data_IF_343795746380
#
_entry.id   IF_343795746380
#
_cell.length_a   1.000
_cell.length_b   1.000
_cell.length_c   1.000
_cell.angle_alpha   90.00
_cell.angle_beta   90.00
_cell.angle_gamma   90.00
#
_symmetry.space_group_name_H-M   'P 1'
#
loop_
_entity.id
_entity.type
_entity.pdbx_description
1 polymer ?
#
# COMPACT_ATOMS: atom_id res chain seq x y z
N UNK A 1 -2.61 26.46 106.71
CA UNK A 1 -3.23 24.98 105.68
C UNK A 1 -2.81 25.55 104.32
N UNK A 2 -2.18 23.64 103.44
CA UNK A 2 -1.09 24.05 102.82
C UNK A 2 -1.71 23.93 101.31
N UNK A 3 -1.06 25.35 100.57
CA UNK A 3 -1.20 25.46 99.17
C UNK A 3 0.06 24.43 98.26
N UNK A 4 -0.58 23.47 97.55
CA UNK A 4 0.64 23.13 96.74
C UNK A 4 0.75 23.58 95.10
N UNK A 5 1.78 24.27 95.07
CA UNK A 5 1.91 24.62 93.51
C UNK A 5 2.63 23.73 92.89
N UNK A 6 1.67 23.19 91.86
CA UNK A 6 1.78 22.19 90.91
C UNK A 6 2.79 22.96 89.46
N UNK A 7 4.53 22.65 89.13
CA UNK A 7 4.85 23.23 88.35
C UNK A 7 4.45 22.46 86.95
N UNK A 8 3.81 23.11 85.75
CA UNK A 8 3.41 22.16 84.59
C UNK A 8 5.05 22.40 83.79
N UNK A 9 5.25 21.23 83.51
CA UNK A 9 6.87 21.29 82.50
C UNK A 9 5.63 21.03 81.20
N UNK A 10 6.14 22.40 80.44
CA UNK A 10 5.76 22.58 78.54
C UNK A 10 6.86 21.72 77.76
N UNK A 11 6.51 20.22 77.72
CA UNK A 11 7.83 20.14 76.54
C UNK A 11 7.44 20.24 75.05
N UNK A 12 7.98 20.94 74.55
CA UNK A 12 8.00 21.63 73.07
C UNK A 12 8.47 20.50 72.34
N UNK A 13 7.35 19.71 71.87
CA UNK A 13 7.84 19.10 70.45
C UNK A 13 7.91 19.81 69.18
N UNK A 14 9.53 19.96 69.51
CA UNK A 14 9.98 20.32 68.07
C UNK A 14 9.59 19.68 66.98
N UNK A 15 8.08 19.72 66.09
CA UNK A 15 7.79 19.32 64.39
C UNK A 15 8.97 20.10 63.19
N UNK A 16 10.20 19.42 63.42
CA UNK A 16 10.63 19.38 62.13
C UNK A 16 10.00 19.28 60.75
N UNK A 17 9.47 20.26 60.29
CA UNK A 17 8.96 19.65 58.90
C UNK A 17 10.04 20.03 58.16
N UNK A 18 10.46 18.52 57.67
CA UNK A 18 11.09 18.37 56.65
C UNK A 18 10.53 18.69 55.18
N UNK A 19 10.89 19.84 54.66
CA UNK A 19 10.49 20.33 53.18
C UNK A 19 11.02 19.25 52.34
N UNK A 20 10.21 18.15 51.82
CA UNK A 20 10.31 17.48 51.13
C UNK A 20 11.03 18.42 50.16
N UNK A 21 12.15 17.65 49.50
CA UNK A 21 13.55 18.92 48.43
C UNK A 21 12.44 18.08 47.01
N UNK A 22 11.72 19.50 46.71
CA UNK A 22 10.61 19.30 45.18
C UNK A 22 11.85 18.23 44.18
N UNK A 23 11.42 16.99 43.61
CA UNK A 23 12.54 16.66 42.77
C UNK A 23 12.30 17.00 41.54
N UNK A 24 13.57 17.40 40.99
CA UNK A 24 13.84 18.23 39.30
C UNK A 24 13.22 17.10 38.37
N UNK A 25 11.93 18.51 37.79
CA UNK A 25 11.43 17.42 36.47
C UNK A 25 12.14 17.66 35.62
N UNK A 26 12.07 16.66 35.20
CA UNK A 26 12.98 16.55 33.64
C UNK A 26 12.45 15.75 32.28
N UNK A 27 12.30 16.57 31.63
CA UNK A 27 11.77 16.32 30.12
C UNK A 27 12.39 15.89 28.94
N UNK A 28 11.27 15.12 28.07
CA UNK A 28 11.99 14.46 27.03
C UNK A 28 10.95 14.34 25.98
N UNK A 29 11.65 14.17 24.86
CA UNK A 29 10.84 14.44 23.81
C UNK A 29 10.01 13.14 24.03
N UNK A 30 8.77 14.13 23.15
CA UNK A 30 7.77 12.54 22.73
C UNK A 30 7.99 11.63 21.74
N UNK A 31 8.50 10.23 21.75
CA UNK A 31 8.82 9.42 20.80
C UNK A 31 8.67 9.30 20.01
N UNK A 32 9.61 9.78 18.85
CA UNK A 32 9.06 10.32 17.35
C UNK A 32 10.49 9.64 16.28
N UNK A 33 10.77 8.68 17.04
CA UNK A 33 12.19 7.65 16.17
C UNK A 33 13.31 8.28 15.99
N UNK A 34 13.70 9.32 16.51
CA UNK A 34 14.77 10.79 16.41
C UNK A 34 15.93 10.53 17.50
N UNK A 35 17.52 11.09 17.17
CA UNK A 35 18.14 10.84 18.15
C UNK A 35 17.55 11.53 19.24
N UNK A 36 17.13 12.49 19.35
CA UNK A 36 16.10 13.30 20.20
C UNK A 36 15.42 12.70 21.34
N UNK A 37 14.86 11.49 21.37
CA UNK A 37 13.93 10.61 22.16
C UNK A 37 15.11 10.33 23.19
N UNK A 38 16.43 10.12 23.28
CA UNK A 38 17.44 9.92 24.29
C UNK A 38 17.87 11.31 24.88
N UNK A 39 17.17 12.66 24.69
CA UNK A 39 17.93 13.80 25.20
C UNK A 39 16.91 14.27 26.00
N UNK A 40 17.46 14.66 28.06
CA UNK A 40 16.78 14.80 28.49
C UNK A 40 17.00 16.40 28.74
N UNK A 41 15.85 17.31 28.91
CA UNK A 41 15.84 18.83 29.15
C UNK A 41 15.28 19.29 30.48
N UNK A 42 15.54 19.72 31.36
CA UNK A 42 15.45 20.84 32.68
C UNK A 42 14.02 21.44 32.29
N UNK A 43 13.85 22.16 31.73
CA UNK A 43 12.17 22.54 31.34
C UNK A 43 11.50 22.19 30.25
N UNK A 44 10.02 22.44 30.50
CA UNK A 44 9.14 21.87 29.56
C UNK A 44 9.21 22.67 28.01
N UNK A 45 8.87 22.69 27.22
CA UNK A 45 9.07 23.63 25.91
C UNK A 45 8.59 22.74 24.72
N UNK A 46 9.29 22.85 23.47
CA UNK A 46 9.67 22.27 22.43
C UNK A 46 10.90 21.48 21.93
N UNK A 47 11.36 20.44 21.17
CA UNK A 47 12.23 20.30 21.30
C UNK A 47 12.71 20.59 20.40
N UNK A 48 14.34 21.23 20.21
CA UNK A 48 14.99 22.16 19.26
C UNK A 48 15.29 21.42 18.18
N UNK A 49 14.87 19.82 18.13
CA UNK A 49 15.85 19.28 16.97
C UNK A 49 14.49 19.09 16.03
N UNK A 50 13.66 18.37 16.50
CA UNK A 50 12.11 17.98 15.85
C UNK A 50 10.78 18.86 16.17
N UNK A 51 10.56 19.82 16.74
CA UNK A 51 9.77 20.67 17.25
C UNK A 51 8.53 19.70 17.53
N UNK A 52 8.61 19.23 18.33
CA UNK A 52 8.19 18.04 19.12
C UNK A 52 7.85 18.46 20.56
N UNK A 53 6.80 18.24 21.26
CA UNK A 53 6.02 18.96 22.79
C UNK A 53 7.29 18.39 23.64
N UNK A 54 7.88 18.69 24.88
CA UNK A 54 8.58 17.69 25.60
C UNK A 54 7.27 17.64 26.65
N UNK A 55 7.46 16.07 27.21
CA UNK A 55 6.83 15.36 28.15
C UNK A 55 7.71 15.20 29.31
N UNK A 56 7.23 15.19 30.32
CA UNK A 56 7.59 15.23 31.80
C UNK A 56 8.00 13.57 31.82
N UNK A 57 9.32 13.45 32.08
CA UNK A 57 10.19 11.91 32.06
C UNK A 57 9.58 10.91 32.96
N UNK A 58 9.04 10.95 34.00
CA UNK A 58 8.54 10.40 34.59
C UNK A 58 7.06 10.12 34.23
N UNK A 59 6.50 10.71 33.98
CA UNK A 59 5.45 10.39 33.19
C UNK A 59 5.27 9.67 31.54
N UNK A 60 6.11 9.96 30.87
CA UNK A 60 6.74 9.22 29.44
C UNK A 60 6.97 8.09 29.89
N UNK A 61 7.48 7.32 31.51
CA UNK A 61 8.48 6.46 31.20
C UNK A 61 7.43 5.25 31.90
N UNK A 62 6.50 5.91 32.77
CA UNK A 62 5.10 5.06 33.45
C UNK A 62 4.37 5.12 31.94
N UNK A 63 3.56 6.11 31.68
CA UNK A 63 3.15 5.41 30.23
C UNK A 63 3.36 4.55 29.47
N UNK A 64 5.31 4.59 28.69
CA UNK A 64 5.88 3.16 28.55
C UNK A 64 5.74 1.63 29.28
N UNK A 65 6.05 1.87 30.75
CA UNK A 65 5.73 0.73 31.39
C UNK A 65 4.19 0.17 31.17
N UNK A 66 3.23 1.02 31.31
CA UNK A 66 2.07 0.33 31.01
C UNK A 66 1.44 0.38 29.85
N UNK A 67 1.92 -0.10 28.66
CA UNK A 67 2.03 0.29 27.67
C UNK A 67 1.58 -1.33 26.99
N UNK A 68 0.31 -1.61 26.53
CA UNK A 68 0.21 -3.16 26.20
C UNK A 68 1.64 -3.70 25.31
N UNK A 69 1.71 -5.02 25.68
CA UNK A 69 2.74 -5.46 24.79
C UNK A 69 3.05 -5.20 22.92
N UNK A 70 3.54 -4.98 22.43
CA UNK A 70 3.49 -4.22 20.99
C UNK A 70 3.18 -5.67 20.29
N UNK A 71 2.54 -5.23 19.34
CA UNK A 71 2.03 -6.54 18.39
C UNK A 71 3.26 -6.71 17.80
N UNK A 72 3.30 -8.02 17.02
CA UNK A 72 4.95 -8.42 16.33
C UNK A 72 4.39 -8.27 15.02
N UNK A 73 4.93 -7.41 14.27
CA UNK A 73 4.57 -7.84 12.63
C UNK A 73 5.96 -8.41 11.93
N UNK A 74 6.08 -10.07 11.55
CA UNK A 74 6.71 -10.39 10.42
C UNK A 74 6.16 -10.50 9.10
N UNK A 75 7.31 -9.97 8.47
CA UNK A 75 7.29 -9.39 6.89
C UNK A 75 7.99 -10.14 6.28
N UNK A 76 7.36 -11.34 5.16
CA UNK A 76 8.48 -12.02 4.35
C UNK A 76 9.29 -10.72 3.32
N UNK A 77 10.18 -11.30 3.17
CA UNK A 77 10.93 -11.08 2.29
C UNK A 77 11.88 -11.69 1.23
N UNK A 78 12.17 -11.47 -0.05
CA UNK A 78 12.48 -12.87 -0.77
C UNK A 78 13.19 -11.95 -2.14
N UNK A 79 14.36 -12.23 -3.01
CA UNK A 79 14.81 -11.61 -4.21
C UNK A 79 14.06 -11.17 -4.60
N UNK A 80 13.73 -10.30 -5.73
CA UNK A 80 12.82 -9.67 -6.36
C UNK A 80 11.52 -8.85 -5.44
N UNK A 81 11.85 -9.16 -3.79
CA UNK A 81 10.17 -8.19 -3.95
C UNK A 81 10.41 -6.70 -3.97
N UNK A 82 8.74 -6.67 -4.10
CA UNK A 82 8.55 -5.15 -4.41
C UNK A 82 8.76 -4.26 -3.20
N UNK A 83 9.53 -3.05 -3.28
CA UNK A 83 9.98 -2.13 -2.13
C UNK A 83 8.92 -1.47 -1.30
N UNK A 84 7.92 -1.39 -1.85
CA UNK A 84 6.52 -0.09 -1.69
C UNK A 84 5.60 -1.58 -0.86
N UNK A 85 5.33 -2.51 -1.50
CA UNK A 85 4.67 -3.82 -1.00
C UNK A 85 5.03 -4.14 0.27
N UNK A 86 6.22 -4.03 0.82
CA UNK A 86 6.48 -4.19 2.40
C UNK A 86 7.30 -2.94 2.85
N UNK A 87 7.32 -1.94 2.59
CA UNK A 87 7.96 -0.66 3.14
C UNK A 87 6.97 0.01 3.50
N UNK A 88 6.33 0.31 2.75
CA UNK A 88 4.59 0.47 3.25
C UNK A 88 3.57 0.60 4.25
N UNK A 89 4.08 -0.86 4.46
CA UNK A 89 2.72 -1.21 5.63
C UNK A 89 4.12 -1.03 6.77
N UNK A 90 5.13 -1.55 6.08
CA UNK A 90 6.23 -0.97 7.18
C UNK A 90 6.34 0.13 8.29
N UNK A 91 6.01 1.57 7.56
CA UNK A 91 5.82 2.44 8.11
C UNK A 91 4.59 2.76 8.92
N UNK A 92 3.50 1.90 8.10
CA UNK A 92 2.08 2.26 8.80
C UNK A 92 2.07 1.22 10.71
N UNK A 93 2.60 0.32 10.39
CA UNK A 93 3.01 -0.35 11.26
C UNK A 93 3.89 -0.26 12.29
N UNK A 94 4.80 0.42 12.26
CA UNK A 94 6.15 1.48 13.34
C UNK A 94 5.43 2.59 13.62
N UNK A 95 4.56 3.15 12.90
CA UNK A 95 4.47 4.64 13.34
C UNK A 95 3.30 4.15 14.23
N UNK A 96 2.17 2.91 13.72
CA UNK A 96 1.31 2.26 15.19
C UNK A 96 1.95 1.42 15.76
N UNK A 97 3.10 1.87 16.54
CA UNK A 97 4.07 1.01 17.27
C UNK A 97 4.02 -0.47 17.91
N UNK A 98 3.77 -0.91 16.29
CA UNK A 98 4.12 -2.31 16.18
C UNK A 98 5.56 -2.79 16.36
N UNK A 99 5.91 -4.18 16.80
CA UNK A 99 7.52 -4.27 16.72
C UNK A 99 7.44 -5.00 15.09
N UNK A 100 8.16 -4.49 13.71
CA UNK A 100 8.15 -4.66 12.92
C UNK A 100 9.53 -5.52 12.73
N UNK A 101 9.55 -6.63 11.51
CA UNK A 101 11.05 -7.52 11.36
C UNK A 101 10.72 -8.12 10.08
N UNK A 102 11.84 -8.30 9.71
CA UNK A 102 11.98 -8.87 7.86
C UNK A 102 12.04 -10.54 8.16
N UNK A 103 11.83 -11.19 7.44
CA UNK A 103 11.83 -12.73 7.53
C UNK A 103 12.23 -13.23 6.26
N UNK A 104 13.35 -13.99 5.75
CA UNK A 104 13.75 -14.64 4.54
C UNK A 104 14.17 -16.42 4.65
N UNK A 105 13.96 -16.65 3.49
CA UNK A 105 14.49 -18.32 3.89
C UNK A 105 15.72 -18.66 4.67
N UNK A 106 16.70 -17.70 4.38
CA UNK A 106 18.45 -17.59 4.63
C UNK A 106 18.45 -16.23 5.00
N UNK A 107 19.71 -16.02 5.87
CA UNK A 107 20.30 -14.62 6.54
C UNK A 107 20.87 -14.30 5.01
N UNK A 108 21.20 -14.32 3.78
CA UNK A 108 21.70 -13.82 2.69
C UNK A 108 20.98 -12.58 2.55
N UNK A 109 21.51 -11.33 2.01
CA UNK A 109 21.10 -9.97 1.52
C UNK A 109 20.33 -10.76 0.32
N UNK A 110 19.20 -9.98 0.20
CA UNK A 110 17.63 -9.79 -0.38
C UNK A 110 17.63 -8.59 -1.57
N UNK A 111 17.95 -8.73 -2.42
CA UNK A 111 18.10 -7.85 -3.63
C UNK A 111 16.46 -7.77 -4.20
N UNK A 112 15.77 -6.32 -3.92
CA UNK A 112 14.41 -5.74 -3.99
C UNK A 112 14.10 -6.07 -5.77
N UNK A 113 13.14 -5.70 -6.29
CA UNK A 113 12.86 -5.59 -7.47
C UNK A 113 13.42 -4.48 -8.16
N UNK A 114 13.47 -3.69 -7.55
CA UNK A 114 14.58 -2.15 -8.02
C UNK A 114 15.70 -2.05 -7.60
N UNK A 115 16.38 -3.54 -7.28
CA UNK A 115 17.79 -3.18 -7.03
C UNK A 115 18.03 -2.56 -5.56
N UNK A 116 17.58 -2.53 -4.39
CA UNK A 116 17.35 -2.28 -3.26
C UNK A 116 18.25 -3.39 -2.90
N UNK A 117 19.18 -3.44 -2.00
CA UNK A 117 19.78 -4.80 -0.98
C UNK A 117 19.45 -4.94 0.61
N UNK A 118 18.74 -5.79 1.06
CA UNK A 118 17.98 -5.51 2.89
C UNK A 118 18.89 -6.96 3.08
N UNK A 119 19.21 -6.58 4.11
CA UNK A 119 19.66 -7.80 4.91
C UNK A 119 18.47 -8.18 5.74
N UNK A 120 17.96 -9.73 6.05
CA UNK A 120 16.68 -9.90 6.35
C UNK A 120 16.82 -9.95 8.30
N UNK A 121 16.07 -9.53 8.97
CA UNK A 121 16.24 -9.39 10.38
C UNK A 121 16.54 -11.00 10.36
N UNK A 122 15.39 -12.32 10.45
CA UNK A 122 15.16 -13.29 10.88
C UNK A 122 14.84 -14.39 9.47
N UNK A 123 15.58 -15.69 10.05
CA UNK A 123 15.20 -16.37 9.10
C UNK A 123 14.26 -17.52 9.51
N UNK A 124 13.32 -18.34 8.36
CA UNK A 124 12.01 -18.91 8.31
C UNK A 124 12.53 -19.82 9.78
N UNK A 125 13.59 -20.40 10.32
CA UNK A 125 13.72 -20.99 11.13
C UNK A 125 14.30 -20.71 13.02
N UNK A 126 14.51 -18.93 12.89
CA UNK A 126 14.55 -18.28 14.21
C UNK A 126 13.70 -17.20 14.11
N UNK A 127 12.64 -17.17 12.96
CA UNK A 127 11.55 -16.65 13.08
C UNK A 127 11.01 -16.12 14.51
N UNK A 128 10.34 -15.51 15.29
CA UNK A 128 9.29 -15.25 16.27
C UNK A 128 8.17 -15.57 15.87
N UNK A 129 7.30 -15.75 16.68
CA UNK A 129 5.78 -16.02 15.87
C UNK A 129 5.14 -14.58 15.44
N UNK A 130 4.74 -14.09 14.51
CA UNK A 130 4.05 -12.69 14.57
C UNK A 130 2.33 -12.44 14.49
N UNK A 131 2.22 -12.00 15.00
CA UNK A 131 0.80 -11.76 15.41
C UNK A 131 0.16 -11.33 14.81
N UNK A 132 0.80 -10.53 13.20
CA UNK A 132 0.35 -9.91 12.12
C UNK A 132 1.47 -10.70 11.15
N UNK A 133 1.60 -11.27 10.24
CA UNK A 133 1.88 -11.94 9.10
C UNK A 133 1.82 -10.63 7.59
N UNK A 134 3.08 -10.35 7.16
CA UNK A 134 2.80 -9.51 6.34
C UNK A 134 3.55 -10.35 5.07
N UNK A 135 2.71 -10.84 3.70
CA UNK A 135 3.33 -11.21 2.79
C UNK A 135 3.20 -10.42 1.20
N UNK A 136 4.41 -9.53 1.09
CA UNK A 136 4.35 -8.52 -0.72
C UNK A 136 4.46 -9.64 -1.69
N UNK A 137 4.46 -8.69 -2.19
CA UNK A 137 5.12 -8.89 -3.97
C UNK A 137 5.40 -8.41 -4.40
N UNK A 138 6.06 -9.15 -5.71
CA UNK A 138 7.14 -8.59 -6.37
C UNK A 138 7.34 -10.16 -7.77
N UNK A 139 8.64 -10.31 -7.81
CA UNK A 139 8.87 -12.02 -8.25
C UNK A 139 8.75 -12.74 -7.13
N UNK A 140 7.21 -13.09 -7.56
CA UNK A 140 6.98 -14.47 -6.95
C UNK A 140 7.09 -15.60 -7.01
N UNK A 141 7.60 -15.94 -8.35
CA UNK A 141 7.82 -17.32 -8.64
C UNK A 141 8.71 -18.27 -7.75
N UNK A 142 9.76 -17.28 -7.30
CA UNK A 142 10.93 -18.37 -6.33
C UNK A 142 9.87 -19.19 -4.53
N UNK A 143 8.97 -17.75 -4.08
CA UNK A 143 8.10 -18.34 -2.62
C UNK A 143 6.72 -18.76 -2.98
N UNK A 144 6.60 -18.96 -4.46
CA UNK A 144 4.92 -19.53 -4.75
C UNK A 144 5.91 -20.91 -4.89
N UNK A 145 7.22 -21.48 -5.37
CA UNK A 145 7.53 -23.02 -6.09
C UNK A 145 8.55 -23.52 -5.06
N UNK A 146 8.95 -22.90 -3.85
CA UNK A 146 9.45 -22.78 -2.41
C UNK A 146 8.98 -23.49 -1.94
N UNK A 147 8.80 -24.90 -1.13
CA UNK A 147 7.73 -26.02 -0.67
C UNK A 147 8.45 -25.57 1.10
N UNK A 148 9.74 -24.63 1.24
CA UNK A 148 9.54 -24.44 2.22
C UNK A 148 9.14 -22.54 2.98
N UNK A 149 9.06 -22.09 1.81
CA UNK A 149 8.59 -20.55 1.91
C UNK A 149 6.90 -20.88 2.04
N UNK A 150 6.07 -21.41 1.29
CA UNK A 150 4.75 -22.21 1.35
C UNK A 150 4.24 -22.79 2.86
N UNK A 151 5.31 -23.57 3.21
CA UNK A 151 4.82 -24.05 4.12
C UNK A 151 5.07 -23.35 5.40
N UNK A 152 6.07 -22.20 5.70
CA UNK A 152 6.24 -21.46 6.26
C UNK A 152 5.23 -20.44 6.25
N UNK A 153 4.93 -20.03 5.53
CA UNK A 153 3.81 -18.96 5.45
C UNK A 153 2.07 -19.65 6.04
N UNK A 154 2.08 -20.81 5.67
CA UNK A 154 0.82 -21.70 6.23
C UNK A 154 0.82 -21.26 7.62
N UNK A 155 2.06 -22.21 7.90
CA UNK A 155 2.23 -22.49 9.70
C UNK A 155 2.35 -21.20 10.55
N UNK A 156 2.64 -19.98 9.55
CA UNK A 156 2.50 -19.08 10.42
C UNK A 156 1.29 -18.06 10.31
N UNK A 157 0.66 -17.67 9.39
CA UNK A 157 -0.51 -17.33 9.22
C UNK A 157 -1.75 -18.11 9.90
N UNK A 158 -1.84 -19.16 10.32
CA UNK A 158 -2.09 -20.21 10.90
C UNK A 158 -2.81 -19.56 12.51
N UNK A 159 -1.34 -19.13 13.01
CA UNK A 159 -1.42 -19.00 14.70
C UNK A 159 -1.12 -17.29 14.27
N UNK A 160 -1.21 -16.22 13.63
CA UNK A 160 -1.05 -15.27 13.26
C UNK A 160 -2.41 -14.53 13.43
N UNK A 161 -2.70 -13.58 13.92
CA UNK A 161 -4.15 -12.38 14.64
C UNK A 161 -4.90 -12.21 12.90
N UNK A 162 -3.82 -11.35 12.20
CA UNK A 162 -3.91 -11.30 10.77
C UNK A 162 -2.74 -11.74 10.06
N UNK A 163 -3.27 -11.70 8.91
CA UNK A 163 -2.56 -11.99 7.89
C UNK A 163 -2.78 -11.08 6.60
N UNK A 164 -1.94 -10.33 6.18
CA UNK A 164 -2.31 -9.22 4.72
C UNK A 164 -1.18 -10.00 3.84
N UNK A 165 -2.09 -10.34 2.65
CA UNK A 165 -0.81 -9.75 1.39
C UNK A 165 -1.24 -8.61 0.63
N UNK A 166 -0.06 -8.11 -0.03
CA UNK A 166 0.12 -6.87 -0.93
C UNK A 166 0.65 -7.09 -2.31
N UNK A 167 -0.30 -6.68 -3.63
CA UNK A 167 0.22 -6.82 -4.78
C UNK A 167 -0.04 -8.43 -4.83
N UNK A 168 0.47 -9.10 -5.87
CA UNK A 168 1.07 -10.59 -6.14
C UNK A 168 1.47 -11.32 -5.10
N UNK A 169 1.87 -10.45 -3.69
CA UNK A 169 1.33 -11.96 -2.66
C UNK A 169 0.33 -12.88 -2.19
N UNK A 170 -0.44 -12.37 -2.92
CA UNK A 170 -1.95 -13.04 -2.83
C UNK A 170 -1.90 -14.63 -3.31
N UNK A 171 -0.96 -14.68 -4.22
CA UNK A 171 -1.09 -16.06 -5.38
C UNK A 171 0.35 -16.66 -4.14
N UNK A 172 1.39 -15.98 -3.36
CA UNK A 172 1.64 -16.70 -2.10
C UNK A 172 0.61 -17.68 -1.29
N UNK A 173 -0.19 -16.87 -0.97
CA UNK A 173 -1.32 -17.03 0.41
C UNK A 173 -1.87 -18.16 -0.87
N UNK A 174 -2.32 -18.31 -2.01
CA UNK A 174 -3.15 -19.00 -2.64
C UNK A 174 -2.27 -20.46 -2.87
N UNK A 175 -1.42 -20.10 -3.00
CA UNK A 175 -0.28 -21.86 -3.11
C UNK A 175 -0.02 -22.32 -1.78
N UNK A 176 -0.34 -21.38 -0.67
CA UNK A 176 -0.22 -21.81 0.90
C UNK A 176 -1.64 -22.62 1.05
N UNK A 177 -2.74 -22.46 0.37
CA UNK A 177 -4.17 -22.68 0.57
C UNK A 177 -4.85 -22.12 1.24
N UNK A 178 -4.57 -20.50 1.32
CA UNK A 178 -4.90 -19.93 2.43
C UNK A 178 -6.03 -19.08 2.32
N UNK A 179 -6.43 -19.27 0.47
CA UNK A 179 -7.21 -17.88 -0.14
C UNK A 179 -8.33 -18.93 -0.80
N UNK A 180 -8.79 -20.69 -0.41
CA UNK A 180 -9.81 -21.27 -1.11
C UNK A 180 -11.04 -20.85 -0.22
N UNK A 181 -12.20 -20.68 -1.13
CA UNK A 181 -13.53 -20.05 -0.94
C UNK A 181 -13.44 -18.49 -0.66
N UNK A 182 -12.64 -17.64 -0.20
CA UNK A 182 -12.44 -16.73 -0.04
C UNK A 182 -12.63 -15.91 -0.81
N UNK A 183 -12.54 -14.17 -0.71
CA UNK A 183 -12.53 -13.25 -1.37
C UNK A 183 -11.49 -13.24 -1.50
N UNK A 184 -11.08 -12.71 -2.80
CA UNK A 184 -9.25 -12.21 -3.07
C UNK A 184 -9.35 -10.57 -3.95
N UNK A 185 -8.59 -10.17 -3.76
CA UNK A 185 -7.55 -8.88 -4.86
C UNK A 185 -6.20 -9.24 -4.68
N UNK A 186 -5.55 -8.46 -6.02
CA UNK A 186 -4.31 -8.67 -6.25
C UNK A 186 -4.36 -6.98 -6.54
N UNK A 187 -2.56 -7.03 -7.66
CA UNK A 187 -2.94 -5.87 -8.22
C UNK A 187 -3.34 -6.30 -9.69
N UNK A 188 -3.91 -4.67 -10.07
CA UNK A 188 -5.12 -5.06 -11.06
C UNK A 188 -4.92 -5.83 -12.23
N UNK A 189 -3.39 -6.06 -12.68
CA UNK A 189 -3.53 -6.43 -14.00
C UNK A 189 -3.31 -7.90 -13.74
N UNK A 190 -3.00 -8.45 -12.81
CA UNK A 190 -3.31 -10.20 -12.54
C UNK A 190 -4.57 -10.50 -11.47
N UNK A 191 -5.41 -9.77 -11.53
CA UNK A 191 -6.84 -9.88 -11.18
C UNK A 191 -7.00 -11.39 -12.24
N UNK A 192 -7.04 -11.39 -13.20
CA UNK A 192 -7.84 -12.67 -14.26
C UNK A 192 -6.72 -13.40 -13.82
N UNK A 193 -5.32 -13.59 -13.60
CA UNK A 193 -4.50 -14.74 -13.74
C UNK A 193 -4.40 -15.74 -12.54
N UNK A 194 -4.64 -14.16 -11.13
CA UNK A 194 -5.56 -15.31 -10.11
C UNK A 194 -6.73 -16.05 -10.12
N UNK A 195 -7.51 -15.12 -11.10
CA UNK A 195 -8.32 -16.24 -11.05
C UNK A 195 -8.71 -17.53 -11.84
N UNK A 196 -8.11 -17.67 -13.08
CA UNK A 196 -7.32 -18.46 -13.42
C UNK A 196 -7.08 -20.04 -12.81
N UNK A 197 -5.45 -19.26 -12.14
CA UNK A 197 -4.33 -20.22 -11.59
C UNK A 197 -5.03 -20.61 -10.37
N UNK A 198 -6.30 -20.05 -9.78
CA UNK A 198 -6.92 -20.19 -8.08
C UNK A 198 -7.96 -20.15 -8.52
N UNK A 199 -8.83 -21.11 -9.05
CA UNK A 199 -10.38 -21.16 -9.69
C UNK A 199 -10.92 -21.13 -8.31
N UNK A 200 -11.00 -21.67 -7.17
CA UNK A 200 -11.65 -21.79 -5.62
C UNK A 200 -11.57 -20.02 -5.07
N UNK A 201 -11.16 -19.33 -5.41
CA UNK A 201 -11.03 -17.90 -4.55
C UNK A 201 -12.01 -17.69 -5.68
N UNK A 202 -12.74 -16.11 -4.80
CA UNK A 202 -13.50 -15.13 -5.66
C UNK A 202 -12.54 -13.91 -5.88
N UNK A 203 -12.41 -13.61 -6.86
CA UNK A 203 -11.48 -12.43 -7.51
C UNK A 203 -13.00 -11.07 -7.06
N UNK A 204 -11.94 -10.16 -6.17
CA UNK A 204 -12.87 -8.93 -5.85
C UNK A 204 -11.76 -7.65 -6.60
N UNK A 205 -12.96 -6.97 -7.66
CA UNK A 205 -12.17 -6.32 -8.54
C UNK A 205 -11.83 -4.30 -8.32
N UNK A 206 -12.92 -4.30 -7.38
CA UNK A 206 -13.21 -2.71 -7.25
C UNK A 206 -12.70 -2.37 -5.75
N UNK A 207 -12.45 -3.57 -5.33
CA UNK A 207 -11.71 -3.23 -3.95
C UNK A 207 -9.99 -2.92 -3.63
N UNK A 208 -9.79 -1.91 -3.28
CA UNK A 208 -8.27 -1.48 -2.88
C UNK A 208 -7.10 -3.04 -1.75
N UNK A 209 -8.52 -2.99 -1.05
CA UNK A 209 -8.17 -4.86 0.20
C UNK A 209 -9.60 -5.36 0.14
N UNK A 210 -9.71 -6.58 0.25
CA UNK A 210 -10.47 -7.47 1.08
C UNK A 210 -10.77 -8.10 1.82
N UNK A 211 -11.31 -8.08 2.73
CA UNK A 211 -11.39 -8.85 4.53
C UNK A 211 -12.27 -9.36 4.57
N UNK A 212 -11.27 -10.74 4.97
CA UNK A 212 -12.23 -11.88 4.84
C UNK A 212 -11.84 -12.55 6.52
N UNK A 213 -11.70 -11.53 7.98
CA UNK A 213 -11.91 -11.44 9.19
C UNK A 213 -10.39 -11.62 9.48
N UNK A 214 -9.70 -12.84 9.62
CA UNK A 214 -7.94 -13.06 9.90
C UNK A 214 -7.39 -12.84 9.03
N UNK A 215 -7.81 -13.35 7.28
CA UNK A 215 -6.83 -12.87 5.97
C UNK A 215 -7.43 -11.91 5.27
N UNK A 216 -6.44 -10.82 4.93
CA UNK A 216 -6.87 -9.59 4.38
C UNK A 216 -5.60 -9.09 2.95
N UNK A 217 -6.55 -9.30 1.73
CA UNK A 217 -5.82 -9.04 0.65
C UNK A 217 -5.48 -7.68 0.40
N UNK A 218 -4.53 -7.15 0.00
CA UNK A 218 -4.44 -5.63 -0.75
C UNK A 218 -3.85 -5.66 -2.25
N UNK A 219 -4.71 -4.66 -3.12
CA UNK A 219 -3.90 -4.66 -4.35
C UNK A 219 -2.57 -4.29 -4.19
N UNK A 220 -1.85 -3.71 -5.34
CA UNK A 220 -0.10 -3.52 -5.25
C UNK A 220 -0.44 -1.88 -4.71
N UNK A 221 1.21 -1.78 -4.62
CA UNK A 221 1.68 -0.54 -4.51
C UNK A 221 1.14 0.35 -3.25
N UNK A 222 0.43 1.34 -3.38
CA UNK A 222 -0.25 2.11 -1.53
C UNK A 222 -1.37 1.47 -1.63
N UNK A 223 -2.05 -0.11 -2.53
CA UNK A 223 -3.20 -0.05 -1.66
C UNK A 223 -2.98 -0.94 0.00
N UNK A 224 -1.30 -1.15 -0.28
CA UNK A 224 -0.61 -2.15 0.62
C UNK A 224 -0.68 -1.60 2.09
N UNK A 225 -0.45 0.00 2.06
CA UNK A 225 -0.52 1.26 2.67
C UNK A 225 -2.02 1.22 3.54
N UNK A 226 -3.06 1.38 2.71
CA UNK A 226 -4.25 1.10 2.71
C UNK A 226 -4.83 -0.36 3.80
N UNK A 227 -4.31 -0.89 3.21
CA UNK A 227 -4.39 -2.62 4.22
C UNK A 227 -3.73 -2.94 5.31
N UNK A 228 -2.66 -1.92 5.89
CA UNK A 228 -1.98 -2.26 6.81
C UNK A 228 -2.66 -1.01 7.82
N UNK A 229 -3.42 -0.28 7.16
CA UNK A 229 -3.94 0.54 8.05
C UNK A 229 -5.24 0.08 8.30
N UNK A 230 -6.19 -0.37 7.99
CA UNK A 230 -6.87 -1.32 8.06
C UNK A 230 -7.01 -2.46 9.24
N UNK A 231 -5.32 -2.93 9.06
CA UNK A 231 -5.34 -3.87 10.01
C UNK A 231 -4.92 -3.16 10.93
N UNK A 232 -4.78 -1.93 11.02
CA UNK A 232 -4.09 -1.27 12.38
C UNK A 232 -5.69 -0.95 13.45
N UNK A 233 -6.30 -0.56 12.33
CA UNK A 233 -7.64 0.27 12.65
C UNK A 233 -8.44 -1.15 13.18
N UNK A 234 -8.49 -2.39 12.89
CA UNK A 234 -8.90 -3.90 13.96
C UNK A 234 -8.54 -4.16 14.65
N UNK A 235 -7.08 -3.70 15.22
CA UNK A 235 -6.50 -3.74 16.12
C UNK A 235 -6.23 -2.88 17.10
N UNK A 236 -5.76 -1.68 16.93
CA UNK A 236 -5.59 -0.40 17.66
C UNK A 236 -6.82 0.69 17.90
N UNK A 237 -8.09 0.57 16.77
CA UNK A 237 -8.81 1.32 16.06
C UNK A 237 -8.93 2.20 15.24
N UNK A 238 -10.37 2.60 15.05
CA UNK A 238 -10.19 3.39 13.72
C UNK A 238 -8.98 4.89 14.15
N UNK A 239 -9.12 5.29 15.55
CA UNK A 239 -8.87 6.48 16.01
C UNK A 239 -7.29 6.45 15.61
N UNK A 240 -6.63 5.11 15.96
CA UNK A 240 -5.26 5.32 15.99
C UNK A 240 -4.65 5.24 14.41
N UNK A 241 -5.33 4.44 13.83
CA UNK A 241 -5.09 4.20 12.39
C UNK A 241 -5.49 5.25 11.60
N UNK A 242 -6.47 6.15 11.82
CA UNK A 242 -6.53 8.41 11.57
C UNK A 242 -5.76 8.58 11.52
N UNK A 243 -4.83 8.65 13.35
CA UNK A 243 -3.42 9.04 13.91
C UNK A 243 -2.36 9.23 12.82
N UNK A 244 -2.22 7.60 12.62
CA UNK A 244 -1.07 7.06 11.61
C UNK A 244 -1.17 7.54 10.43
N UNK A 245 -2.17 7.72 9.81
CA UNK A 245 -2.47 8.08 8.33
C UNK A 245 -2.03 9.55 7.91
N UNK A 246 -2.31 10.44 8.95
CA UNK A 246 -2.29 11.92 9.54
C UNK A 246 -0.77 11.93 9.73
N UNK A 247 -0.01 10.98 10.25
CA UNK A 247 1.02 11.53 10.31
C UNK A 247 1.86 10.96 9.30
N UNK A 248 1.74 10.34 8.66
CA UNK A 248 2.32 9.90 6.86
C UNK A 248 1.89 10.97 6.23
N UNK A 249 1.17 11.71 6.22
CA UNK A 249 0.59 12.57 5.37
C UNK A 249 0.03 11.72 4.13
N UNK A 250 -0.77 10.59 4.63
CA UNK A 250 -1.83 10.05 3.75
C UNK A 250 -3.27 10.20 3.58
N UNK A 251 -3.82 10.29 2.75
CA UNK A 251 -5.27 10.53 2.35
C UNK A 251 -5.99 9.21 2.62
N UNK A 252 -6.16 8.83 3.59
CA UNK A 252 -7.01 7.77 4.01
C UNK A 252 -8.37 7.43 3.95
N UNK A 253 -8.96 6.28 2.47
CA UNK A 253 -9.41 6.89 2.37
C UNK A 253 -9.99 5.01 2.10
N UNK A 254 -10.85 4.14 3.31
CA UNK A 254 -10.81 2.92 3.66
C UNK A 254 -11.82 2.18 2.87
N UNK A 255 -12.68 3.50 2.40
CA UNK A 255 -14.01 2.80 1.19
C UNK A 255 -13.74 2.87 -0.22
N UNK A 256 -12.63 3.57 -0.66
CA UNK A 256 -12.13 3.96 -1.71
C UNK A 256 -11.79 2.16 -3.21
N UNK A 257 -12.02 2.56 -4.11
CA UNK A 257 -11.89 1.95 -5.41
C UNK A 257 -10.22 1.98 -5.37
N UNK A 258 -10.17 1.42 -6.31
CA UNK A 258 -8.25 1.32 -7.47
C UNK A 258 -8.54 2.31 -7.67
N UNK A 259 -7.26 3.75 -7.79
CA UNK A 259 -6.86 4.89 -8.04
C UNK A 259 -7.33 4.74 -10.17
N UNK A 260 -7.21 3.25 -10.52
CA UNK A 260 -7.55 3.10 -12.08
C UNK A 260 -9.25 3.15 -12.18
N UNK A 261 -9.33 2.94 -11.39
CA UNK A 261 -11.39 1.77 -11.21
C UNK A 261 -11.91 3.60 -10.98
N UNK A 262 -11.56 4.88 -10.62
CA UNK A 262 -11.89 6.32 -10.35
C UNK A 262 -11.43 6.95 -11.67
N UNK A 263 -10.49 6.36 -12.23
CA UNK A 263 -9.57 7.38 -13.57
C UNK A 263 -10.63 6.79 -14.68
N UNK A 264 -10.65 7.74 -15.51
CA UNK A 264 -11.34 7.50 -16.95
C UNK A 264 -10.41 6.30 -17.84
N UNK A 265 -8.74 6.37 -17.21
CA UNK A 265 -8.14 5.65 -18.14
C UNK A 265 -8.57 3.79 -17.53
N UNK A 266 -8.94 3.49 -16.74
CA UNK A 266 -9.99 2.29 -16.51
C UNK A 266 -10.93 1.97 -17.13
N UNK A 267 -11.58 2.77 -18.14
CA UNK A 267 -12.74 2.40 -19.20
C UNK A 267 -11.75 1.98 -20.31
N UNK A 268 -10.43 2.47 -20.89
CA UNK A 268 -9.94 1.80 -21.66
C UNK A 268 -9.71 0.39 -21.60
N UNK A 269 -10.40 -0.79 -22.44
CA UNK A 269 -9.84 -1.87 -22.54
C UNK A 269 -8.48 -2.21 -22.90
N UNK A 270 -7.57 -3.44 -22.24
CA UNK A 270 -6.51 -4.29 -22.71
C UNK A 270 -6.25 -4.35 -23.87
N UNK A 271 -5.56 -3.77 -24.98
CA UNK A 271 -5.25 -3.88 -26.48
C UNK A 271 -4.17 -5.10 -26.66
N UNK A 272 -4.69 -5.96 -27.33
CA UNK A 272 -3.34 -6.85 -27.79
C UNK A 272 -2.86 -6.35 -29.16
N UNK A 273 -1.58 -5.92 -29.01
CA UNK A 273 -0.75 -5.01 -29.44
C UNK A 273 0.31 -6.08 -30.12
N UNK A 274 0.49 -7.13 -29.34
CA UNK A 274 1.96 -8.44 -29.81
C UNK A 274 2.28 -8.30 -31.32
N UNK A 275 0.99 -8.48 -32.15
CA UNK A 275 1.03 -8.97 -33.61
C UNK A 275 1.28 -7.31 -34.32
N UNK A 276 1.12 -6.11 -33.56
CA UNK A 276 1.39 -5.17 -34.79
C UNK A 276 2.17 -4.20 -34.67
N UNK A 277 3.36 -4.98 -34.10
CA UNK A 277 4.67 -3.85 -34.16
C UNK A 277 5.12 -4.12 -32.96
N UNK A 278 6.30 -3.36 -32.75
CA UNK A 278 7.04 -2.32 -31.75
C UNK A 278 6.29 -1.30 -31.12
N UNK A 279 5.52 -1.41 -29.81
CA UNK A 279 4.96 0.14 -29.22
C UNK A 279 5.92 0.68 -28.01
N UNK A 280 5.86 1.91 -28.02
CA UNK A 280 6.73 2.92 -26.94
C UNK A 280 4.89 3.95 -26.41
N UNK A 281 4.89 3.81 -25.24
CA UNK A 281 4.20 5.26 -24.81
C UNK A 281 5.35 6.43 -25.00
N UNK A 282 4.07 7.49 -25.58
CA UNK A 282 4.98 9.17 -25.17
C UNK A 282 4.22 9.54 -24.35
N UNK A 283 2.65 9.38 -24.23
CA UNK A 283 2.33 10.16 -22.91
C UNK A 283 1.31 9.72 -22.63
N UNK A 284 0.74 9.61 -21.07
CA UNK A 284 -0.86 9.24 -20.88
C UNK A 284 -1.20 10.34 -19.94
N UNK A 285 -2.28 10.95 -19.81
CA UNK A 285 -2.63 11.73 -19.03
C UNK A 285 -4.24 12.22 -18.88
N UNK A 286 -4.61 12.25 -17.99
CA UNK A 286 -6.74 12.75 -17.77
C UNK A 286 -6.66 12.40 -16.37
N UNK A 287 -8.16 12.43 -16.27
CA UNK A 287 -8.72 12.46 -14.79
C UNK A 287 -9.94 11.72 -14.77
N UNK A 288 -11.05 12.19 -14.19
CA UNK A 288 -11.96 10.97 -13.71
C UNK A 288 -12.98 11.17 -14.68
N UNK A 289 -13.02 12.07 -15.98
CA UNK A 289 -14.16 12.32 -17.29
C UNK A 289 -13.39 12.64 -18.43
N UNK A 290 -12.35 11.97 -18.15
CA UNK A 290 -11.31 12.17 -19.70
C UNK A 290 -9.75 11.21 -19.65
N UNK A 291 -9.49 10.80 -21.11
CA UNK A 291 -8.53 10.14 -20.84
C UNK A 291 -7.62 10.03 -22.08
N UNK A 292 -6.36 10.58 -22.01
CA UNK A 292 -5.64 10.26 -23.28
C UNK A 292 -4.40 9.64 -23.34
N UNK A 293 -4.38 8.39 -24.09
CA UNK A 293 -2.96 7.79 -24.80
C UNK A 293 -2.44 8.15 -25.84
N UNK A 294 -0.77 8.67 -25.96
CA UNK A 294 -0.15 8.49 -27.27
C UNK A 294 0.80 7.75 -27.31
N UNK A 295 0.80 7.14 -28.55
CA UNK A 295 2.08 6.51 -28.75
C UNK A 295 2.76 5.77 -29.76
N UNK A 296 4.35 5.98 -29.53
CA UNK A 296 4.68 5.17 -31.14
C UNK A 296 4.28 3.78 -31.74
N UNK A 297 4.59 3.49 -32.78
CA UNK A 297 4.47 1.92 -33.09
C UNK A 297 5.45 2.43 -34.32
N UNK A 298 6.45 1.27 -34.04
CA UNK A 298 7.21 0.74 -35.52
C UNK A 298 6.68 -0.86 -35.83
N UNK A 299 5.84 -0.46 -37.25
CA UNK A 299 4.80 -1.84 -37.65
C UNK A 299 5.54 -1.95 -39.25
N UNK A 300 5.41 -3.20 -39.42
CA UNK A 300 4.60 -3.47 -41.56
C UNK A 300 3.70 -3.00 -41.61
N UNK A 301 2.87 -3.43 -41.07
CA UNK A 301 1.41 -2.52 -41.52
C UNK A 301 1.72 -1.34 -41.90
N UNK A 302 -0.01 -1.27 -42.54
CA UNK A 302 0.08 0.34 -43.22
C UNK A 302 -0.69 1.09 -41.98
N UNK A 303 -0.71 2.27 -41.88
CA UNK A 303 -1.31 3.34 -40.92
C UNK A 303 -2.90 2.87 -41.07
N UNK A 304 -3.52 2.48 -42.48
CA UNK A 304 -5.13 1.83 -42.56
C UNK A 304 -5.48 0.17 -41.56
N UNK A 305 -4.49 -0.06 -42.02
CA UNK A 305 -4.09 -1.55 -41.11
C UNK A 305 -4.07 -1.69 -40.28
N UNK A 306 -3.37 -1.32 -39.27
CA UNK A 306 -3.05 -0.46 -37.68
C UNK A 306 -4.62 -0.03 -37.08
N UNK A 307 -5.13 1.23 -37.71
CA UNK A 307 -6.43 1.30 -37.19
C UNK A 307 -7.36 0.32 -37.80
N UNK A 308 -7.46 -0.34 -38.37
CA UNK A 308 -8.40 -1.49 -38.46
C UNK A 308 -8.45 -2.20 -37.68
N UNK A 309 -6.57 -2.61 -37.01
CA UNK A 309 -6.48 -3.92 -35.83
C UNK A 309 -7.05 -3.36 -34.84
N UNK A 310 -6.75 -2.57 -34.42
CA UNK A 310 -6.92 -1.61 -33.13
C UNK A 310 -7.90 -1.25 -33.13
N UNK A 311 -9.23 -0.87 -34.11
CA UNK A 311 -10.64 -0.95 -34.15
C UNK A 311 -11.10 -2.14 -33.69
N UNK A 312 -10.38 -3.05 -34.32
CA UNK A 312 -10.84 -4.91 -34.12
C UNK A 312 -10.82 -5.18 -32.73
N UNK A 313 -9.94 -4.41 -31.96
CA UNK A 313 -9.33 -4.35 -30.86
C UNK A 313 -10.22 -4.23 -30.01
N UNK A 314 -11.04 -2.97 -30.19
CA UNK A 314 -11.81 -1.89 -29.01
C UNK A 314 -13.11 -3.18 -29.43
N UNK A 315 -13.37 -3.24 -30.30
CA UNK A 315 -15.21 -3.59 -30.61
C UNK A 315 -15.08 -5.10 -30.13
N UNK A 316 -13.90 -5.64 -30.23
CA UNK A 316 -13.73 -7.18 -29.52
C UNK A 316 -14.24 -7.20 -27.84
N UNK A 317 -13.97 -6.13 -27.13
CA UNK A 317 -14.73 -6.08 -25.79
C UNK A 317 -16.41 -5.83 -25.95
N UNK A 318 -16.90 -5.69 -26.55
CA UNK A 318 -18.43 -5.73 -26.82
C UNK A 318 -19.02 -4.60 -26.13
N UNK A 319 -17.78 -3.43 -25.44
CA UNK A 319 -18.71 -2.35 -24.65
C UNK A 319 -18.74 -0.73 -25.60
N UNK A 320 -17.81 -0.96 -26.50
CA UNK A 320 -17.16 -0.29 -27.64
C UNK A 320 -18.09 -0.15 -29.00
N UNK A 321 -19.12 0.76 -29.48
CA UNK A 321 -19.50 0.56 -30.68
C UNK A 321 -19.17 2.00 -31.27
N UNK A 322 -18.34 1.12 -32.41
CA UNK A 322 -18.44 2.26 -33.96
C UNK A 322 -19.22 3.12 -33.87
N UNK A 323 -18.92 4.44 -34.41
CA UNK A 323 -19.59 5.28 -34.58
C UNK A 323 -19.49 5.58 -36.16
N UNK A 324 -18.38 6.20 -36.46
CA UNK A 324 -17.71 6.77 -37.75
C UNK A 324 -16.10 5.88 -37.70
N UNK A 325 -16.22 5.55 -39.28
CA UNK A 325 -14.51 5.49 -39.54
C UNK A 325 -14.22 6.03 -40.85
N UNK A 326 -13.55 7.81 -40.49
CA UNK A 326 -13.22 8.68 -41.31
C UNK A 326 -11.80 8.00 -42.20
N UNK A 327 -12.26 8.01 -43.84
CA UNK A 327 -11.11 7.83 -44.41
C UNK A 327 -10.06 8.64 -44.51
N UNK A 328 -8.94 8.44 -45.12
CA UNK A 328 -7.94 9.94 -45.15
C UNK A 328 -7.90 10.28 -45.89
N UNK A 329 -7.75 11.69 -46.07
CA UNK A 329 -7.66 12.33 -46.87
C UNK A 329 -6.25 13.13 -46.77
N UNK A 330 -5.92 13.12 -48.06
CA UNK A 330 -4.27 13.57 -48.15
C UNK A 330 -4.05 14.22 -46.54
N UNK A 331 -4.46 15.31 -46.11
CA UNK A 331 -4.40 16.21 -45.04
C UNK A 331 -4.90 16.01 -43.61
N UNK A 332 -5.12 15.28 -43.46
CA UNK A 332 -6.73 14.39 -41.88
C UNK A 332 -6.15 13.28 -41.74
N UNK A 333 -5.65 12.66 -40.52
CA UNK A 333 -4.83 11.74 -39.36
C UNK A 333 -6.23 10.67 -40.00
N UNK A 334 -6.06 9.66 -40.31
CA UNK A 334 -7.08 8.37 -39.75
C UNK A 334 -7.78 8.39 -38.67
N UNK A 335 -8.67 8.29 -38.95
CA UNK A 335 -9.58 8.29 -37.04
C UNK A 335 -10.65 7.48 -37.27
N UNK A 336 -10.80 6.58 -36.04
CA UNK A 336 -12.20 5.91 -35.81
C UNK A 336 -13.12 6.50 -34.50
N UNK A 337 -14.08 6.71 -34.58
CA UNK A 337 -15.07 7.56 -33.49
C UNK A 337 -15.69 6.38 -32.50
N UNK A 338 -16.13 6.09 -31.72
CA UNK A 338 -16.31 4.92 -30.30
C UNK A 338 -17.49 5.82 -29.63
N UNK A 339 -18.29 5.04 -29.39
CA UNK A 339 -19.35 5.23 -28.13
C UNK A 339 -19.38 3.83 -27.24
N UNK A 340 -19.71 4.49 -26.26
CA UNK A 340 -19.76 3.57 -25.12
C UNK A 340 -20.16 3.81 -23.56
N UNK A 341 -20.40 3.31 -22.62
CA UNK A 341 -21.07 3.15 -21.63
C UNK A 341 -20.24 3.56 -20.51
N UNK A 342 -19.92 4.33 -19.28
CA UNK A 342 -19.09 4.20 -18.40
C UNK A 342 -19.52 2.90 -17.40
N UNK A 343 -18.87 3.13 -16.07
CA UNK A 343 -19.12 1.54 -15.02
C UNK A 343 -20.57 2.75 -14.56
N UNK A 344 -20.30 4.03 -14.32
CA UNK A 344 -21.81 4.43 -14.11
C UNK A 344 -23.11 4.78 -14.85
N UNK A 345 -22.91 3.92 -16.10
CA UNK A 345 -23.69 3.97 -17.30
C UNK A 345 -23.79 4.76 -17.97
N UNK A 346 -23.28 6.61 -17.23
CA UNK A 346 -23.46 7.45 -18.72
C UNK A 346 -22.24 7.59 -19.75
N UNK A 347 -22.72 8.06 -20.86
CA UNK A 347 -21.89 8.26 -22.54
C UNK A 347 -21.13 8.63 -21.98
N UNK A 348 -19.79 7.87 -23.16
CA UNK A 348 -18.66 8.34 -23.33
C UNK A 348 -18.60 8.39 -24.65
N UNK A 349 -17.48 8.75 -24.95
CA UNK A 349 -17.12 9.07 -26.66
C UNK A 349 -15.23 8.23 -26.68
N UNK A 350 -14.88 7.89 -27.58
CA UNK A 350 -13.32 7.64 -27.85
C UNK A 350 -13.46 8.06 -29.17
N UNK A 351 -12.13 8.23 -29.23
CA UNK A 351 -11.41 8.69 -30.41
C UNK A 351 -9.87 7.72 -30.66
N UNK A 352 -9.79 7.02 -31.86
CA UNK A 352 -8.59 6.91 -32.03
C UNK A 352 -8.05 7.35 -33.22
N UNK A 353 -7.07 7.62 -33.58
CA UNK A 353 -6.36 8.41 -34.58
C UNK A 353 -5.14 7.40 -34.84
N UNK A 354 -4.62 7.05 -36.14
CA UNK A 354 -3.41 6.71 -37.03
C UNK A 354 -3.03 7.59 -37.82
N UNK A 355 -1.50 8.21 -37.32
CA UNK A 355 -0.91 9.26 -37.91
C UNK A 355 0.70 8.63 -38.69
N UNK A 356 0.70 8.82 -39.89
CA UNK A 356 2.31 8.93 -40.42
C UNK A 356 3.42 9.67 -39.74
N UNK A 357 4.85 9.03 -39.12
CA UNK A 357 5.49 9.97 -39.09
C UNK A 357 6.35 10.36 -40.21
N UNK A 358 6.44 12.01 -40.20
CA UNK A 358 6.62 12.68 -41.71
C UNK A 358 8.31 11.52 -42.29
N UNK A 359 8.64 11.33 -42.98
CA UNK A 359 9.98 11.07 -43.08
C UNK A 359 10.61 9.48 -43.06
N UNK A 360 9.36 9.16 -42.06
CA UNK A 360 9.40 7.82 -41.41
C UNK A 360 9.35 6.40 -41.95
N UNK A 361 9.65 5.72 -43.12
CA UNK A 361 8.30 4.84 -43.49
C UNK A 361 8.48 3.38 -42.14
N UNK A 362 6.99 3.26 -42.07
CA UNK A 362 6.56 1.99 -41.06
C UNK A 362 6.79 2.47 -39.52
N UNK A 363 6.60 4.02 -39.51
CA UNK A 363 6.58 4.72 -38.14
C UNK A 363 5.18 5.49 -37.94
N UNK A 364 4.45 5.17 -37.03
CA UNK A 364 3.11 5.61 -36.70
C UNK A 364 3.17 6.44 -35.47
N UNK A 365 2.42 7.53 -34.95
CA UNK A 365 2.06 7.89 -34.25
C UNK A 365 0.56 7.54 -33.59
N UNK A 366 -0.19 6.64 -32.83
CA UNK A 366 -1.51 6.15 -32.61
C UNK A 366 -2.13 7.40 -31.08
N UNK A 367 -2.96 7.70 -31.14
CA UNK A 367 -3.64 8.42 -30.15
C UNK A 367 -5.24 7.99 -29.95
N UNK A 368 -5.58 7.66 -28.73
CA UNK A 368 -6.74 7.54 -27.94
C UNK A 368 -7.13 8.68 -26.90
N UNK A 369 -8.14 8.45 -27.62
CA UNK A 369 -8.37 10.09 -26.74
C UNK A 369 -10.00 9.45 -26.12
N UNK A 370 -10.15 9.43 -24.83
CA UNK A 370 -11.88 9.24 -24.44
C UNK A 370 -11.86 10.40 -23.70
N UNK A 371 -13.46 10.63 -23.20
CA UNK A 371 -14.22 11.32 -22.64
C UNK A 371 -15.81 11.48 -22.74
N UNK A 372 -16.48 11.84 -21.31
CA UNK A 372 -17.41 11.92 -21.01
C UNK A 372 -18.23 12.64 -22.33
N UNK A 373 -19.15 12.21 -22.59
CA UNK A 373 -20.63 13.30 -23.33
C UNK A 373 -21.10 14.07 -23.11
N UNK A 374 -20.80 15.47 -23.26
CA UNK A 374 -21.51 16.54 -22.50
C UNK A 374 -23.04 15.87 -22.30
#
# INVERSE_FOLDING_TARGET
MKTLIALASVLLLGLSLGTAAEEAKHYVCDPCGMACDKTVYDKPGTCPVCGARLVDQKAAEAALANRPASKKVGILIFNGVEIIDYTGPWEVFGAADFDVYTVAETKDPVTTAMGMTVVPKYTFADAPQPDILLVPGGDVHGPTTSAAAVKWVAERSARADHTLSVCNGAFILASAGLLDGLGATTTYHLLDKLKTDFPKLKVVRDQRFVDNGRIITAGGLSSGIDGALHVVSKVRGNGIAQEVALGLEYDWRPRAGFARGALAEGLIPDLNLDDLGRWTMVSTEGGTDRWEVVARATSDLTAVQLLDRLSQSLAAHGKWTSVEMAAATSSSPLTSVWKFSGRDGKPWTGRLTVETVPGQSGQYTAKLNIARAS
#
